data_IF_092758688404
#
_entry.id   IF_092758688404
#
_cell.length_a   1.000
_cell.length_b   1.000
_cell.length_c   1.000
_cell.angle_alpha   90.00
_cell.angle_beta   90.00
_cell.angle_gamma   90.00
#
_symmetry.space_group_name_H-M   'P 1'
#
loop_
_entity.id
_entity.type
_entity.pdbx_description
1 polymer ?
#
# COMPACT_ATOMS: atom_id res chain seq x y z
N UNK A 1 12.39 4.79 -5.76
CA UNK A 1 11.91 4.41 -7.34
C UNK A 1 13.23 4.62 -8.30
N UNK A 2 13.56 4.32 -9.37
CA UNK A 2 14.54 4.34 -10.31
C UNK A 2 15.20 6.07 -10.21
N UNK A 3 14.11 7.32 -10.01
CA UNK A 3 14.61 8.51 -10.11
C UNK A 3 15.41 8.65 -8.75
N UNK A 4 15.75 8.11 -8.09
CA UNK A 4 16.24 8.37 -6.89
C UNK A 4 17.88 7.60 -7.03
N UNK A 5 17.89 6.71 -7.79
CA UNK A 5 19.16 6.06 -8.17
C UNK A 5 19.82 6.61 -9.61
N UNK A 6 19.01 6.83 -10.00
CA UNK A 6 19.26 7.71 -11.34
C UNK A 6 20.03 9.33 -11.35
N UNK A 7 20.32 9.89 -9.99
CA UNK A 7 20.49 11.52 -10.07
C UNK A 7 19.59 12.36 -10.14
N UNK A 8 18.37 12.22 -10.96
CA UNK A 8 17.56 12.77 -11.71
C UNK A 8 17.03 13.95 -10.49
N UNK A 9 16.88 13.66 -9.40
CA UNK A 9 16.62 14.48 -8.04
C UNK A 9 17.87 15.71 -8.02
N UNK A 10 19.16 15.30 -8.00
CA UNK A 10 19.92 15.95 -7.74
C UNK A 10 19.96 17.04 -8.90
N UNK A 11 20.09 16.80 -10.11
CA UNK A 11 19.31 17.32 -11.29
C UNK A 11 18.53 18.57 -11.40
N UNK A 12 17.34 17.82 -11.20
CA UNK A 12 15.90 18.59 -11.07
C UNK A 12 16.17 20.23 -10.05
N UNK A 13 17.18 19.79 -9.04
CA UNK A 13 17.13 20.31 -7.70
C UNK A 13 18.75 21.71 -8.21
N UNK A 14 19.00 21.29 -9.19
CA UNK A 14 19.82 22.43 -10.28
C UNK A 14 19.06 23.46 -11.27
N UNK A 15 18.26 22.71 -11.36
CA UNK A 15 17.54 23.64 -12.03
C UNK A 15 16.08 23.87 -11.55
N UNK A 16 15.86 23.85 -10.62
CA UNK A 16 14.38 24.45 -9.66
C UNK A 16 14.38 24.00 -8.13
N UNK A 17 15.11 25.21 -7.77
CA UNK A 17 15.33 24.78 -5.92
C UNK A 17 13.62 24.28 -5.40
N UNK A 18 14.29 23.11 -4.80
CA UNK A 18 13.40 22.19 -4.08
C UNK A 18 13.13 22.61 -2.68
N UNK A 19 11.24 22.43 -2.31
CA UNK A 19 11.30 23.22 -0.96
C UNK A 19 10.68 21.68 -0.50
N UNK A 20 10.01 21.79 0.67
CA UNK A 20 9.17 20.99 1.52
C UNK A 20 7.94 21.01 1.14
N UNK A 21 7.08 19.64 1.25
CA UNK A 21 5.47 20.49 1.05
C UNK A 21 5.29 20.66 2.58
N UNK A 22 4.11 21.42 2.90
CA UNK A 22 3.38 21.85 4.35
C UNK A 22 3.11 20.62 4.70
N UNK A 23 2.99 19.73 6.13
CA UNK A 23 2.79 18.62 6.26
C UNK A 23 1.21 18.36 6.22
N UNK A 24 0.64 19.33 6.43
CA UNK A 24 -0.88 19.24 6.27
C UNK A 24 -1.45 19.32 4.78
N UNK A 25 -0.53 19.75 3.79
CA UNK A 25 -0.93 19.38 2.48
C UNK A 25 -0.56 17.86 2.05
N UNK A 26 0.60 17.08 2.69
CA UNK A 26 0.87 16.11 2.54
C UNK A 26 -0.19 15.03 2.50
N UNK A 27 -0.59 15.43 4.21
CA UNK A 27 -1.95 14.64 4.42
C UNK A 27 -2.94 14.65 4.03
N UNK A 28 -3.86 15.97 3.53
CA UNK A 28 -4.71 16.14 2.24
C UNK A 28 -4.35 15.34 1.30
N UNK A 29 -3.60 14.84 0.34
CA UNK A 29 -3.16 14.42 -0.90
C UNK A 29 -3.13 13.04 -0.25
N UNK A 30 -2.99 12.53 0.90
CA UNK A 30 -2.53 11.41 1.13
C UNK A 30 -4.38 10.62 1.30
N UNK A 31 -5.10 11.23 1.63
CA UNK A 31 -6.74 11.28 2.20
C UNK A 31 -7.30 11.10 0.91
N UNK A 32 -6.68 11.93 -0.09
CA UNK A 32 -7.30 12.19 -1.65
C UNK A 32 -6.77 11.00 -2.53
N UNK A 33 -5.45 10.22 -2.36
CA UNK A 33 -4.74 9.10 -2.47
C UNK A 33 -5.91 8.02 -2.39
N UNK A 34 -7.25 7.52 -2.98
CA UNK A 34 -8.37 6.41 -2.51
C UNK A 34 -7.63 5.13 -3.12
N UNK A 35 -6.78 5.10 -4.03
CA UNK A 35 -6.43 3.72 -5.18
C UNK A 35 -5.77 3.98 -5.30
N UNK A 36 -4.62 2.13 -5.65
CA UNK A 36 -3.87 1.89 -5.72
C UNK A 36 -3.37 2.67 -7.65
N UNK A 37 -4.23 2.54 -7.97
CA UNK A 37 -4.28 2.74 -9.21
C UNK A 37 -3.71 4.31 -9.57
N UNK A 38 -4.78 4.72 -8.72
CA UNK A 38 -4.45 6.63 -8.73
C UNK A 38 -2.92 6.94 -8.54
N UNK A 39 -2.50 6.33 -7.41
CA UNK A 39 -1.15 6.54 -6.36
C UNK A 39 -0.39 6.03 -7.78
N UNK A 40 -0.29 4.81 -8.45
CA UNK A 40 0.90 4.65 -9.36
C UNK A 40 0.49 5.52 -11.00
N UNK A 41 -0.89 6.28 -11.05
CA UNK A 41 -1.06 6.94 -12.37
C UNK A 41 0.02 7.94 -12.29
N UNK A 42 -0.15 8.98 -10.75
CA UNK A 42 -0.03 9.95 -10.03
C UNK A 42 1.75 10.04 -9.49
N UNK A 43 2.54 8.78 -9.44
CA UNK A 43 3.84 8.70 -9.11
C UNK A 43 4.13 8.69 -10.77
N UNK A 44 3.79 8.06 -11.87
CA UNK A 44 4.40 8.05 -13.45
C UNK A 44 4.24 9.70 -13.58
N UNK A 45 3.08 10.43 -13.39
CA UNK A 45 2.81 11.95 -13.89
C UNK A 45 4.18 12.34 -13.33
N UNK A 46 4.44 12.49 -11.69
CA UNK A 46 5.36 13.33 -10.92
C UNK A 46 6.75 13.16 -11.61
N UNK A 47 6.80 11.82 -12.13
CA UNK A 47 8.30 11.10 -12.34
C UNK A 47 8.15 11.63 -14.00
N UNK A 48 7.47 11.54 -14.43
CA UNK A 48 7.72 12.54 -16.14
C UNK A 48 7.79 13.98 -16.21
N UNK A 49 7.45 14.39 -15.15
CA UNK A 49 7.14 15.89 -15.18
C UNK A 49 8.38 15.95 -14.17
N UNK A 50 9.34 15.07 -13.77
CA UNK A 50 10.85 15.69 -13.58
C UNK A 50 11.89 15.57 -14.52
N UNK A 51 11.47 13.91 -15.44
CA UNK A 51 12.49 13.75 -16.50
C UNK A 51 12.33 15.01 -17.54
N UNK A 52 11.29 15.44 -17.71
CA UNK A 52 11.32 16.62 -18.33
C UNK A 52 11.74 17.85 -18.20
N UNK A 53 11.28 18.12 -16.70
CA UNK A 53 11.99 19.50 -16.13
C UNK A 53 13.40 19.17 -15.96
N UNK A 54 14.21 18.30 -16.03
CA UNK A 54 15.38 17.57 -16.16
C UNK A 54 16.08 17.85 -17.74
N UNK A 55 15.43 17.18 -18.38
CA UNK A 55 15.75 16.45 -20.27
C UNK A 55 15.62 18.29 -20.83
N UNK A 56 14.84 18.83 -20.25
CA UNK A 56 14.72 20.02 -21.64
C UNK A 56 15.49 21.39 -21.22
N UNK A 57 16.81 21.07 -19.95
CA UNK A 57 17.14 21.86 -19.57
C UNK A 57 18.67 22.53 -20.44
N UNK A 58 18.33 21.90 -21.79
CA UNK A 58 19.37 22.52 -22.60
C UNK A 58 19.17 23.61 -23.18
N UNK A 59 20.26 25.02 -22.85
CA UNK A 59 20.23 25.85 -23.17
C UNK A 59 19.63 27.20 -23.57
N UNK A 60 17.96 26.56 -23.75
CA UNK A 60 16.89 27.65 -24.42
C UNK A 60 16.48 27.83 -23.30
N UNK A 61 15.85 27.10 -22.34
CA UNK A 61 14.88 27.48 -21.91
C UNK A 61 14.92 28.08 -20.56
N UNK A 62 13.79 29.36 -20.32
CA UNK A 62 14.16 30.57 -19.42
C UNK A 62 14.11 29.45 -18.27
N UNK A 63 15.20 30.00 -17.06
CA UNK A 63 14.78 29.07 -15.32
C UNK A 63 13.33 28.93 -15.24
N UNK A 64 12.86 27.37 -14.85
CA UNK A 64 11.39 27.46 -14.99
C UNK A 64 11.48 28.21 -13.52
N UNK A 65 10.57 28.40 -13.47
CA UNK A 65 9.62 29.06 -12.23
C UNK A 65 8.96 28.03 -11.55
N UNK A 66 9.96 27.88 -10.40
CA UNK A 66 9.74 27.26 -9.27
C UNK A 66 8.45 27.42 -8.46
N UNK A 67 7.45 28.77 -8.87
CA UNK A 67 6.07 29.13 -8.36
C UNK A 67 5.22 28.65 -8.80
N UNK A 68 5.44 28.05 -10.15
CA UNK A 68 4.70 27.82 -11.32
C UNK A 68 3.59 26.39 -10.54
N UNK A 69 2.80 26.33 -10.66
CA UNK A 69 1.32 25.40 -10.28
C UNK A 69 1.78 23.92 -10.97
N UNK A 70 2.01 23.11 -10.68
CA UNK A 70 2.39 21.52 -10.78
C UNK A 70 0.90 21.08 -11.89
N UNK A 71 -0.53 21.92 -11.71
CA UNK A 71 -1.37 21.64 -12.59
C UNK A 71 -0.89 21.91 -13.99
N UNK A 72 -0.09 23.56 -14.20
CA UNK A 72 -0.67 24.30 -15.13
C UNK A 72 1.05 23.78 -15.91
N UNK A 73 1.82 23.44 -15.28
CA UNK A 73 3.07 22.99 -15.78
C UNK A 73 2.68 21.24 -16.50
N UNK A 74 1.48 20.98 -16.04
CA UNK A 74 1.38 19.71 -16.53
C UNK A 74 0.41 19.89 -17.79
N UNK A 75 -0.48 20.72 -17.69
CA UNK A 75 -1.66 21.16 -18.75
C UNK A 75 -1.00 21.85 -19.59
N UNK A 76 -0.13 22.84 -19.92
CA UNK A 76 0.25 23.91 -20.59
C UNK A 76 1.96 23.53 -21.44
N UNK A 77 2.47 22.56 -20.43
CA UNK A 77 4.12 22.41 -20.69
C UNK A 77 4.05 20.97 -21.30
N UNK A 78 3.68 19.82 -20.33
CA UNK A 78 3.76 18.54 -20.70
C UNK A 78 2.52 18.44 -21.73
N UNK A 79 1.16 19.45 -22.22
CA UNK A 79 0.36 18.98 -22.91
C UNK A 79 -0.49 18.03 -22.91
N UNK A 80 -1.12 17.70 -21.37
CA UNK A 80 -1.72 16.95 -20.55
C UNK A 80 -2.95 17.00 -20.71
N UNK A 81 -3.74 16.53 -21.15
CA UNK A 81 -4.97 15.81 -21.07
C UNK A 81 -6.00 16.74 -20.01
N UNK A 82 -6.77 17.75 -19.60
CA UNK A 82 -7.10 18.27 -18.81
C UNK A 82 -8.04 17.34 -17.90
N UNK A 83 -8.80 16.43 -18.89
CA UNK A 83 -9.26 15.42 -18.31
C UNK A 83 -8.97 14.10 -17.93
N UNK A 84 -7.45 13.67 -18.34
CA UNK A 84 -6.66 12.86 -17.48
C UNK A 84 -5.72 13.05 -16.37
N UNK A 85 -5.85 14.74 -16.23
CA UNK A 85 -5.36 15.22 -15.08
C UNK A 85 -6.47 15.28 -13.83
N UNK A 86 -7.42 15.29 -14.01
CA UNK A 86 -8.59 15.27 -13.25
C UNK A 86 -8.89 14.05 -12.60
N UNK A 87 -8.72 13.45 -13.47
CA UNK A 87 -8.91 11.53 -13.34
C UNK A 87 -7.66 11.21 -12.33
N UNK A 88 -6.58 11.79 -12.31
CA UNK A 88 -4.95 11.53 -12.06
C UNK A 88 -4.75 12.09 -10.90
N UNK A 89 -4.61 13.34 -11.00
CA UNK A 89 -4.40 14.45 -9.60
C UNK A 89 -4.79 14.51 -8.91
N UNK A 90 -5.24 14.84 -8.00
CA UNK A 90 -6.07 15.43 -6.73
C UNK A 90 -6.72 16.81 -6.50
N UNK A 91 -7.50 17.39 -6.12
CA UNK A 91 -7.85 19.06 -5.50
C UNK A 91 -6.20 19.42 -4.64
N UNK A 92 -5.86 18.97 -4.09
CA UNK A 92 -4.79 18.91 -3.11
C UNK A 92 -3.74 19.73 -4.03
N UNK A 93 -3.25 18.52 -4.94
CA UNK A 93 -2.06 18.94 -5.84
C UNK A 93 -2.29 20.09 -6.66
N UNK A 94 -3.50 19.99 -7.40
CA UNK A 94 -3.73 21.20 -8.29
C UNK A 94 -3.33 22.45 -7.49
N UNK A 95 -4.22 22.62 -6.35
CA UNK A 95 -4.01 24.01 -5.62
C UNK A 95 -2.74 24.61 -5.07
N UNK A 96 -1.99 23.55 -4.86
CA UNK A 96 -0.95 23.85 -3.46
C UNK A 96 0.28 23.23 -4.22
N UNK A 97 0.51 22.25 -5.07
CA UNK A 97 1.58 21.44 -5.81
C UNK A 97 1.99 22.42 -6.66
N UNK A 98 3.45 23.09 -6.72
CA UNK A 98 4.39 23.58 -7.62
C UNK A 98 5.64 23.21 -7.79
N UNK A 99 6.25 23.57 -9.54
CA UNK A 99 7.92 22.84 -8.86
C UNK A 99 8.59 22.59 -8.21
N UNK A 100 8.55 23.82 -7.32
CA UNK A 100 9.41 23.35 -6.63
C UNK A 100 8.91 22.36 -5.26
N UNK A 101 8.13 21.47 -5.73
CA UNK A 101 7.77 20.81 -4.45
C UNK A 101 7.55 19.58 -4.78
N UNK A 102 8.43 19.15 -6.37
CA UNK A 102 7.93 17.74 -6.72
C UNK A 102 8.85 16.41 -6.16
N UNK A 103 9.73 17.25 -5.52
CA UNK A 103 10.80 16.16 -5.15
C UNK A 103 10.02 15.58 -4.26
N UNK A 104 9.87 17.04 -3.37
CA UNK A 104 9.16 16.13 -1.60
C UNK A 104 7.52 15.43 -2.06
N UNK A 105 6.54 15.75 -3.26
CA UNK A 105 5.61 14.84 -3.72
C UNK A 105 6.11 13.78 -3.78
N UNK A 106 7.16 13.59 -4.73
CA UNK A 106 7.46 12.43 -4.73
C UNK A 106 7.78 11.62 -4.05
N UNK A 107 8.40 11.89 -2.94
CA UNK A 107 9.16 11.18 -1.87
C UNK A 107 7.76 10.61 -1.23
N UNK A 108 6.97 11.40 -0.70
CA UNK A 108 5.83 11.40 -0.29
C UNK A 108 4.68 10.14 -0.85
N UNK A 109 4.83 10.07 -2.29
CA UNK A 109 3.88 9.42 -2.81
C UNK A 109 4.70 7.57 -3.25
N UNK A 110 5.95 7.75 -2.87
CA UNK A 110 7.29 6.62 -2.80
C UNK A 110 6.93 6.01 -1.51
N UNK A 111 6.89 6.85 -0.25
CA UNK A 111 6.74 6.40 1.17
C UNK A 111 5.04 5.93 0.98
N UNK A 112 4.20 6.33 0.39
CA UNK A 112 3.09 5.64 0.55
C UNK A 112 3.01 4.59 -0.52
N UNK A 113 3.70 4.40 -1.83
CA UNK A 113 4.29 2.99 -2.25
C UNK A 113 4.69 2.13 -1.77
N UNK A 114 5.66 2.48 -1.18
CA UNK A 114 6.02 1.44 -0.03
C UNK A 114 5.39 0.39 0.53
N UNK A 115 4.40 1.42 1.17
CA UNK A 115 3.40 0.43 1.78
C UNK A 115 2.13 -0.38 0.56
N UNK A 116 3.53 -0.71 -0.53
CA UNK A 116 3.28 -1.93 -1.06
C UNK A 116 2.94 -2.83 0.16
N UNK A 117 1.93 -3.58 0.45
CA UNK A 117 1.71 -3.94 1.87
C UNK A 117 3.08 -5.09 2.04
N UNK A 118 3.74 -5.02 3.04
CA UNK A 118 4.89 -5.80 3.39
C UNK A 118 4.60 -7.65 3.06
N UNK A 119 3.27 -7.79 2.89
CA UNK A 119 2.70 -9.14 2.64
C UNK A 119 2.74 -9.33 0.83
N UNK A 120 2.87 -8.52 0.10
CA UNK A 120 3.42 -8.51 -0.78
C UNK A 120 5.10 -8.91 -1.15
N UNK A 121 5.86 -8.66 -0.67
CA UNK A 121 7.17 -9.46 -0.48
C UNK A 121 7.30 -10.42 0.36
N UNK A 122 5.70 -11.60 0.72
CA UNK A 122 6.01 -13.14 0.96
C UNK A 122 6.44 -14.02 -0.62
N UNK A 123 6.90 -14.85 -0.20
CA UNK A 123 7.58 -15.98 -1.19
C UNK A 123 6.27 -16.31 -2.20
N UNK A 124 6.41 -16.56 -3.07
CA UNK A 124 4.79 -17.27 -4.07
C UNK A 124 4.79 -18.21 -3.51
N UNK A 125 5.66 -19.39 -2.99
CA UNK A 125 5.34 -20.21 -2.60
C UNK A 125 4.62 -20.31 -0.77
N UNK A 126 4.71 -19.29 -0.58
CA UNK A 126 3.13 -19.08 0.94
C UNK A 126 2.52 -18.61 0.66
N UNK A 127 1.53 -18.33 -0.78
CA UNK A 127 1.09 -17.83 -1.44
C UNK A 127 -0.21 -19.17 -2.23
N UNK A 128 -0.01 -20.41 -1.97
CA UNK A 128 -0.53 -21.30 -2.49
C UNK A 128 -2.50 -20.75 -1.94
N UNK A 129 -3.31 -21.13 -2.82
CA UNK A 129 -4.85 -21.08 -2.22
C UNK A 129 -5.46 -22.19 -1.04
N UNK A 130 -5.95 -21.33 -0.68
CA UNK A 130 -6.55 -22.43 0.44
C UNK A 130 -7.62 -23.29 -0.52
N UNK A 131 -8.10 -24.67 -0.25
CA UNK A 131 -8.85 -25.72 -0.65
C UNK A 131 -10.31 -24.88 -0.31
N UNK A 132 -11.16 -25.42 -0.45
CA UNK A 132 -12.73 -25.10 -0.06
C UNK A 132 -13.02 -25.58 1.32
N UNK A 133 -12.88 -26.44 1.59
CA UNK A 133 -12.81 -27.29 3.10
C UNK A 133 -12.37 -26.24 4.18
N UNK A 134 -10.93 -26.15 3.75
CA UNK A 134 -9.72 -25.51 4.41
C UNK A 134 -10.46 -23.53 4.89
N UNK A 135 -10.94 -23.42 3.57
CA UNK A 135 -11.82 -21.81 3.46
C UNK A 135 -12.91 -22.44 4.65
N UNK A 136 -13.72 -22.89 4.58
CA UNK A 136 -15.08 -23.49 5.31
C UNK A 136 -14.57 -23.72 6.86
N UNK A 137 -13.48 -24.43 7.63
CA UNK A 137 -13.28 -24.49 8.48
C UNK A 137 -12.42 -23.34 9.11
N UNK A 138 -11.86 -22.72 8.46
CA UNK A 138 -11.08 -20.98 8.83
C UNK A 138 -12.62 -20.18 9.24
N UNK A 139 -13.28 -19.68 8.41
CA UNK A 139 -14.46 -19.26 8.53
C UNK A 139 -15.42 -20.05 9.92
N UNK A 140 -15.89 -20.97 10.03
CA UNK A 140 -16.39 -21.72 11.31
C UNK A 140 -15.60 -21.36 12.14
N UNK A 141 -14.39 -21.30 11.95
CA UNK A 141 -13.67 -20.87 13.87
C UNK A 141 -13.51 -19.34 13.79
N UNK A 142 -13.23 -18.44 12.63
CA UNK A 142 -13.33 -16.85 13.11
C UNK A 142 -13.72 -16.58 13.85
N UNK A 143 -15.28 -16.76 14.50
CA UNK A 143 -16.35 -16.42 15.25
C UNK A 143 -15.13 -16.35 17.09
N UNK A 144 -14.31 -17.44 16.94
CA UNK A 144 -14.03 -17.82 18.38
C UNK A 144 -12.44 -16.83 18.37
N UNK A 145 -11.74 -15.86 17.09
CA UNK A 145 -10.60 -15.73 17.18
C UNK A 145 -10.47 -14.35 18.15
N UNK A 146 -9.83 -14.23 18.61
CA UNK A 146 -9.26 -12.86 18.74
C UNK A 146 -8.76 -12.40 17.59
N UNK A 147 -9.67 -11.70 16.12
CA UNK A 147 -8.62 -11.63 15.38
C UNK A 147 -7.95 -10.30 15.17
N UNK A 148 -8.01 -9.61 15.82
CA UNK A 148 -7.28 -8.33 16.01
C UNK A 148 -5.63 -8.97 16.19
N UNK A 149 -5.46 -9.81 17.38
CA UNK A 149 -4.28 -10.49 17.90
C UNK A 149 -3.86 -10.86 16.41
N UNK A 150 -4.73 -12.02 15.95
CA UNK A 150 -4.29 -13.02 15.22
C UNK A 150 -4.04 -12.46 13.61
N UNK A 151 -4.52 -11.83 13.41
CA UNK A 151 -4.28 -10.61 12.03
C UNK A 151 -2.99 -9.81 12.07
N UNK A 152 -2.45 -9.57 13.77
CA UNK A 152 -1.24 -8.75 14.05
C UNK A 152 -0.57 -9.48 14.00
N UNK A 153 0.31 -10.50 14.08
CA UNK A 153 0.76 -11.68 14.54
C UNK A 153 1.36 -12.95 13.45
N UNK A 154 0.40 -12.86 12.70
CA UNK A 154 -0.15 -13.61 11.21
C UNK A 154 0.79 -12.17 9.89
N UNK A 155 0.69 -11.09 10.44
CA UNK A 155 0.75 -10.10 9.58
C UNK A 155 2.83 -10.22 9.69
N UNK A 156 3.12 -9.73 11.04
CA UNK A 156 4.55 -9.70 11.37
C UNK A 156 5.03 -11.81 11.04
N UNK A 157 4.44 -12.30 10.97
CA UNK A 157 5.41 -13.68 10.50
C UNK A 157 5.54 -13.90 9.39
N UNK A 158 4.90 -13.39 8.73
CA UNK A 158 4.39 -13.77 7.05
C UNK A 158 6.05 -12.12 6.54
N UNK A 159 5.85 -11.06 7.11
CA UNK A 159 6.50 -10.11 6.69
C UNK A 159 8.32 -10.13 7.57
N UNK A 160 7.92 -10.47 8.50
CA UNK A 160 9.81 -11.01 9.11
C UNK A 160 10.34 -12.26 8.31
N UNK A 161 9.48 -13.60 8.20
CA UNK A 161 9.98 -15.08 8.47
C UNK A 161 10.08 -15.75 7.12
N UNK A 162 8.72 -14.69 6.22
CA UNK A 162 8.36 -15.60 5.08
C UNK A 162 8.51 -14.95 3.70
N UNK A 163 9.13 -13.90 3.98
CA UNK A 163 10.21 -13.33 2.85
C UNK A 163 11.19 -13.82 1.95
N UNK A 164 11.46 -14.62 2.65
CA UNK A 164 13.08 -15.28 2.34
C UNK A 164 12.09 -16.72 1.99
N UNK A 165 12.85 -17.59 1.32
CA UNK A 165 12.86 -19.23 1.33
C UNK A 165 13.46 -19.74 2.41
N UNK A 166 13.03 -19.84 3.86
CA UNK A 166 13.85 -20.50 4.69
C UNK A 166 13.43 -21.68 5.23
N UNK A 167 12.15 -21.53 4.58
CA UNK A 167 11.20 -22.78 5.48
C UNK A 167 10.37 -23.79 4.89
N UNK A 168 10.46 -24.86 5.07
CA UNK A 168 9.62 -25.92 4.16
C UNK A 168 8.07 -25.15 4.40
N UNK A 169 7.53 -25.23 3.10
CA UNK A 169 5.90 -25.19 2.90
C UNK A 169 4.99 -25.88 3.25
N UNK A 170 5.30 -26.97 3.24
CA UNK A 170 4.74 -28.09 3.94
C UNK A 170 4.55 -28.23 5.51
N UNK A 171 5.19 -27.32 5.97
CA UNK A 171 4.86 -27.85 7.67
C UNK A 171 3.90 -26.79 8.24
N UNK A 172 3.42 -27.07 9.41
CA UNK A 172 2.06 -26.76 10.12
C UNK A 172 2.49 -24.91 10.44
N UNK A 173 1.38 -24.32 9.75
CA UNK A 173 1.25 -23.03 10.14
C UNK A 173 1.12 -22.91 11.59
N UNK A 174 0.36 -23.45 12.03
CA UNK A 174 -0.47 -23.07 13.42
C UNK A 174 1.21 -23.46 14.84
N UNK A 175 1.69 -24.52 14.36
CA UNK A 175 2.77 -24.53 14.89
C UNK A 175 3.81 -23.41 15.07
N UNK A 176 3.90 -23.37 13.75
CA UNK A 176 5.63 -21.86 13.39
C UNK A 176 4.61 -20.81 13.95
N UNK A 177 3.43 -20.37 13.86
CA UNK A 177 2.71 -19.05 14.62
C UNK A 177 2.81 -19.25 15.73
N UNK A 178 2.93 -20.33 16.54
CA UNK A 178 2.84 -20.95 17.91
C UNK A 178 4.34 -20.04 18.87
N UNK A 179 5.35 -20.72 17.77
CA UNK A 179 6.88 -20.64 18.08
C UNK A 179 7.03 -18.98 17.88
N UNK A 180 6.47 -18.13 16.73
CA UNK A 180 6.93 -16.77 16.56
C UNK A 180 6.19 -16.01 17.64
N UNK A 181 5.07 -16.33 18.04
CA UNK A 181 4.56 -15.08 19.43
C UNK A 181 4.17 -16.40 20.73
N UNK A 182 4.77 -15.52 21.92
CA UNK A 182 4.15 -16.61 23.16
C UNK A 182 2.79 -15.86 23.78
N UNK A 183 2.20 -15.21 22.83
CA UNK A 183 0.67 -14.59 22.97
C UNK A 183 -0.06 -15.80 22.46
N UNK A 184 0.11 -16.43 21.28
CA UNK A 184 -0.33 -17.22 20.58
C UNK A 184 -0.49 -18.81 21.04
N UNK A 185 1.08 -19.00 21.67
CA UNK A 185 1.71 -20.10 22.32
C UNK A 185 0.52 -20.55 23.61
N UNK A 186 0.29 -19.40 24.46
CA UNK A 186 -0.89 -19.57 25.35
C UNK A 186 -1.75 -19.12 25.22
N UNK A 187 -2.63 -18.75 23.66
CA UNK A 187 -3.87 -18.53 23.63
C UNK A 187 -5.10 -19.83 23.61
N UNK A 188 -5.81 -19.86 24.58
CA UNK A 188 -6.56 -20.90 24.47
C UNK A 188 -7.54 -20.85 23.43
N UNK A 189 -8.10 -19.44 23.04
CA UNK A 189 -8.82 -19.55 21.49
C UNK A 189 -8.36 -19.82 20.36
N UNK A 190 -6.63 -19.95 20.64
CA UNK A 190 -6.14 -19.73 19.26
C UNK A 190 -5.74 -21.49 19.16
N UNK A 191 -4.78 -21.81 20.14
CA UNK A 191 -4.75 -23.40 20.35
C UNK A 191 -6.06 -24.33 20.23
N UNK A 192 -7.42 -24.07 20.92
CA UNK A 192 -8.73 -24.94 20.67
C UNK A 192 -9.32 -24.67 19.51
N UNK A 193 -8.68 -24.06 18.70
CA UNK A 193 -9.88 -23.53 17.66
C UNK A 193 -8.93 -23.16 15.91
N UNK A 194 -7.91 -22.97 16.05
CA UNK A 194 -7.20 -22.74 14.69
C UNK A 194 -7.36 -24.02 14.27
N UNK A 195 -7.74 -24.03 12.94
CA UNK A 195 -7.93 -25.37 12.01
C UNK A 195 -6.58 -26.06 12.24
N UNK A 196 -6.56 -27.75 11.83
CA UNK A 196 -4.79 -28.73 12.12
C UNK A 196 -5.35 -28.38 10.33
N UNK A 197 -3.93 -28.80 10.29
CA UNK A 197 -3.52 -28.81 8.70
C UNK A 197 -3.38 -28.00 7.60
N UNK A 198 -3.70 -26.25 8.31
CA UNK A 198 -2.52 -25.44 7.55
C UNK A 198 -1.71 -25.78 7.48
N UNK A 199 -0.74 -25.37 6.31
CA UNK A 199 0.81 -25.26 5.67
C UNK A 199 1.36 -23.88 5.91
N UNK A 200 2.32 -23.58 6.18
CA UNK A 200 3.14 -22.50 5.61
C UNK A 200 3.27 -22.09 4.06
N UNK A 201 2.59 -22.30 3.14
CA UNK A 201 2.02 -22.56 1.93
C UNK A 201 0.63 -21.38 1.61
N UNK A 202 -0.22 -21.69 2.77
CA UNK A 202 -1.35 -21.19 2.85
C UNK A 202 -1.28 -20.20 3.65
N UNK A 203 0.08 -19.31 4.12
CA UNK A 203 -0.39 -18.26 5.17
C UNK A 203 -1.20 -17.00 4.13
N UNK A 204 -0.39 -16.47 3.17
CA UNK A 204 -1.02 -15.40 2.81
C UNK A 204 -2.56 -15.22 2.85
N UNK A 205 -3.01 -17.05 2.21
CA UNK A 205 -4.14 -16.90 2.16
C UNK A 205 -5.23 -17.17 3.17
N UNK A 206 -4.74 -17.50 4.44
CA UNK A 206 -5.16 -17.44 5.71
C UNK A 206 -5.69 -16.10 6.05
N UNK A 207 -4.62 -15.67 6.36
CA UNK A 207 -4.75 -13.71 6.19
C UNK A 207 -5.79 -12.87 5.83
N UNK A 208 -5.36 -13.20 4.22
CA UNK A 208 -7.11 -12.97 3.46
C UNK A 208 -7.67 -13.05 3.95
N UNK A 209 -8.37 -14.38 4.30
CA UNK A 209 -10.04 -15.11 4.36
C UNK A 209 -10.01 -14.42 5.66
N UNK A 210 -9.49 -14.07 6.65
CA UNK A 210 -9.64 -13.89 7.84
C UNK A 210 -9.76 -12.30 8.08
N UNK A 211 -9.05 -11.77 7.14
CA UNK A 211 -9.35 -9.95 7.04
C UNK A 211 -10.57 -9.51 6.19
N UNK A 212 -10.91 -10.14 5.54
CA UNK A 212 -12.26 -10.31 4.66
C UNK A 212 -13.61 -10.92 5.39
N UNK A 213 -13.27 -11.54 6.51
CA UNK A 213 -14.42 -11.29 7.57
C UNK A 213 -14.99 -10.53 8.39
N UNK A 214 -13.98 -9.56 8.99
CA UNK A 214 -13.89 -8.84 9.97
C UNK A 214 -14.98 -7.89 9.52
N UNK A 215 -15.60 -7.25 8.30
CA UNK A 215 -16.43 -6.62 7.58
C UNK A 215 -17.84 -6.97 7.53
N UNK A 216 -18.15 -8.15 8.14
CA UNK A 216 -19.19 -8.62 8.16
C UNK A 216 -20.28 -8.84 9.62
N UNK A 217 -20.00 -7.79 10.36
CA UNK A 217 -20.90 -8.03 11.90
C UNK A 217 -21.29 -6.53 12.10
N UNK A 218 -22.35 -6.18 11.58
CA UNK A 218 -23.37 -4.93 11.73
C UNK A 218 -24.36 -5.00 11.12
N UNK A 219 -25.24 -5.26 10.81
CA UNK A 219 -26.66 -5.06 11.35
C UNK A 219 -27.86 -6.39 11.81
N UNK A 220 -27.95 -6.31 13.04
CA UNK A 220 -29.09 -6.79 13.63
C UNK A 220 -29.89 -6.16 13.85
N UNK A 221 -31.29 -6.04 13.23
CA UNK A 221 -32.68 -5.20 13.71
C UNK A 221 -33.92 -6.10 13.09
N UNK A 222 -34.77 -6.60 13.36
CA UNK A 222 -35.92 -6.49 13.97
C UNK A 222 -36.87 -6.30 12.99
N UNK A 223 -37.69 -7.61 12.92
CA UNK A 223 -39.19 -7.13 12.39
C UNK A 223 -39.90 -8.24 12.01
N UNK A 224 -40.43 -8.60 13.86
CA UNK A 224 -41.23 -10.10 14.27
C UNK A 224 -42.55 -9.55 14.07
N UNK A 225 -43.18 -10.37 13.92
CA UNK A 225 -45.40 -10.13 14.06
C UNK A 225 -45.67 -10.00 12.35
N UNK A 226 -46.82 -10.80 12.00
CA UNK A 226 -47.38 -11.51 12.79
C UNK A 226 -48.78 -11.87 12.09
N UNK A 227 -49.23 -12.96 12.71
CA UNK A 227 -50.68 -13.34 12.20
C UNK A 227 -50.65 -13.72 10.25
#
# INVERSE_FOLDING_TARGET
GELRSSGQLRLLATRVPQDQLPPSVVEAILQEVDTKQRLTRLQTLVEDAVRFAVGVGGGAVKAMDGSTLFHRYATEVLLMDPDLWRRTATPSISEHVRLRHLQALLLALEDLSADTSPLERVVLRYREPLDPDQVAALQQAAPRFDLGALLFHLREFMTEQLIRDSWPAEEDLKEYLSYSSDLLADAEWFLGHFPEGLQLRHAYATYKTLRSGEGGVGVGGSGGGGL
#
